data_IF_282812071493
#
_entry.id   IF_282812071493
#
_cell.length_a   1.000
_cell.length_b   1.000
_cell.length_c   1.000
_cell.angle_alpha   90.00
_cell.angle_beta   90.00
_cell.angle_gamma   90.00
#
_symmetry.space_group_name_H-M   'P 1'
#
loop_
_entity.id
_entity.type
_entity.pdbx_description
1 polymer ?
#
# COMPACT_ATOMS: atom_id res chain seq x y z
N UNK A 1 -25.43 14.29 -6.03
CA UNK A 1 -25.25 13.51 -7.14
C UNK A 1 -24.20 12.73 -7.46
N UNK A 2 -22.91 13.31 -7.65
CA UNK A 2 -22.01 12.87 -8.88
C UNK A 2 -20.88 11.90 -7.61
N UNK A 3 -21.00 12.06 -6.66
CA UNK A 3 -20.50 11.48 -5.74
C UNK A 3 -20.28 9.93 -5.33
N UNK A 4 -21.74 9.77 -5.65
CA UNK A 4 -21.95 8.50 -5.80
C UNK A 4 -21.72 7.66 -7.04
N UNK A 5 -21.37 8.57 -7.67
CA UNK A 5 -21.60 7.75 -9.41
C UNK A 5 -19.75 7.75 -9.17
N UNK A 6 -18.86 8.26 -8.81
CA UNK A 6 -17.36 8.50 -8.37
C UNK A 6 -17.23 6.86 -7.57
N UNK A 7 -17.93 7.04 -6.49
CA UNK A 7 -17.34 5.85 -5.66
C UNK A 7 -18.08 4.26 -6.27
N UNK A 8 -18.99 4.14 -7.40
CA UNK A 8 -19.69 3.00 -8.03
C UNK A 8 -18.84 2.46 -8.98
N UNK A 9 -17.42 3.45 -10.10
CA UNK A 9 -16.89 3.56 -10.59
C UNK A 9 -15.89 2.61 -10.79
N UNK A 10 -15.69 1.94 -11.69
CA UNK A 10 -14.78 0.44 -11.88
C UNK A 10 -12.99 1.48 -11.80
N UNK A 11 -12.88 2.67 -12.49
CA UNK A 11 -11.92 3.09 -12.62
C UNK A 11 -11.35 3.83 -11.28
N UNK A 12 -12.14 4.56 -10.55
CA UNK A 12 -11.45 4.87 -8.82
C UNK A 12 -11.23 3.68 -8.36
N UNK A 13 -11.69 2.42 -8.27
CA UNK A 13 -11.45 1.32 -7.20
C UNK A 13 -10.01 0.58 -8.25
N UNK A 14 -10.16 0.62 -9.49
CA UNK A 14 -9.01 -0.09 -10.51
C UNK A 14 -7.32 1.15 -9.77
N UNK A 15 -7.77 2.26 -9.60
CA UNK A 15 -6.69 3.30 -9.58
C UNK A 15 -7.04 3.14 -8.15
N UNK A 16 -7.05 3.12 -7.50
CA UNK A 16 -7.18 2.64 -5.75
C UNK A 16 -6.42 1.57 -5.77
N UNK A 17 -6.78 0.70 -6.13
CA UNK A 17 -5.96 -0.85 -6.03
C UNK A 17 -4.11 -0.80 -6.76
N UNK A 18 -4.42 -0.34 -7.45
CA UNK A 18 -2.85 0.05 -8.16
C UNK A 18 -2.18 0.75 -7.48
N UNK A 19 -2.48 1.71 -6.76
CA UNK A 19 -1.76 2.32 -5.61
C UNK A 19 -1.36 1.89 -4.58
N UNK A 20 -2.34 1.79 -3.80
CA UNK A 20 -2.79 0.92 -2.54
C UNK A 20 -1.88 -0.55 -2.71
N UNK A 21 -2.92 -1.45 -3.13
CA UNK A 21 -2.07 -2.75 -3.41
C UNK A 21 -0.43 -3.01 -3.30
N UNK A 22 0.77 -2.61 -4.07
CA UNK A 22 1.66 -2.58 -3.86
C UNK A 22 2.32 -2.18 -2.16
N UNK A 23 2.04 -0.93 -1.81
CA UNK A 23 2.49 -0.54 -0.73
C UNK A 23 1.44 -1.25 0.57
N UNK A 24 0.55 -1.71 0.36
CA UNK A 24 0.27 -2.52 1.96
C UNK A 24 1.02 -4.31 1.35
N UNK A 25 1.79 -4.57 0.17
CA UNK A 25 1.99 -6.23 0.30
C UNK A 25 3.48 -5.62 0.88
N UNK A 26 4.07 -4.37 0.39
CA UNK A 26 5.30 -4.52 0.42
C UNK A 26 5.31 -3.79 2.56
N UNK A 27 4.61 -3.60 2.67
CA UNK A 27 4.72 -3.47 4.37
C UNK A 27 4.58 -4.16 5.18
N UNK A 28 3.63 -5.64 4.65
CA UNK A 28 3.56 -6.39 5.18
C UNK A 28 4.54 -7.52 5.03
N UNK A 29 4.84 -7.64 4.14
CA UNK A 29 6.64 -8.64 3.66
C UNK A 29 7.79 -7.93 4.56
N UNK A 30 7.81 -7.00 4.59
CA UNK A 30 9.11 -6.28 5.40
C UNK A 30 8.66 -6.66 6.68
N UNK A 31 7.44 -6.17 7.38
CA UNK A 31 7.29 -6.66 8.95
C UNK A 31 7.27 -8.50 8.85
N UNK A 32 6.98 -8.98 8.09
CA UNK A 32 7.39 -10.50 7.84
C UNK A 32 9.11 -11.03 8.30
N UNK A 33 9.29 -10.05 7.26
CA UNK A 33 11.14 -10.33 6.98
C UNK A 33 11.37 -9.39 8.64
N UNK A 34 11.29 -8.39 8.95
CA UNK A 34 11.64 -8.01 9.87
C UNK A 34 11.71 -8.94 11.76
N UNK A 35 10.59 -9.31 11.38
CA UNK A 35 10.35 -10.49 12.52
C UNK A 35 10.82 -12.01 12.00
N UNK A 36 11.61 -12.59 10.73
CA UNK A 36 12.27 -13.52 10.46
C UNK A 36 14.34 -12.53 10.75
N UNK A 37 14.16 -11.81 11.60
CA UNK A 37 15.62 -10.98 11.66
C UNK A 37 16.15 -10.40 10.44
N UNK A 38 15.43 -9.76 9.19
CA UNK A 38 16.08 -9.49 7.94
C UNK A 38 15.30 -8.59 7.82
N UNK A 39 15.96 -6.91 7.99
CA UNK A 39 15.77 -5.78 8.05
C UNK A 39 15.57 -5.39 6.62
N UNK A 40 15.15 -4.55 6.16
CA UNK A 40 15.11 -3.66 4.94
C UNK A 40 14.96 -2.30 5.30
N UNK A 41 15.98 -1.86 5.70
CA UNK A 41 16.63 -0.47 6.26
C UNK A 41 16.21 0.72 4.94
N UNK A 42 16.16 0.44 4.14
CA UNK A 42 15.47 1.34 2.65
C UNK A 42 13.42 1.42 2.56
N UNK A 43 12.94 0.15 2.63
CA UNK A 43 11.67 0.00 3.49
C UNK A 43 10.97 0.74 4.72
N UNK A 44 12.17 0.51 5.68
CA UNK A 44 11.69 1.08 6.85
C UNK A 44 12.27 2.58 7.11
N UNK A 45 13.07 3.19 6.37
CA UNK A 45 13.50 4.55 6.01
C UNK A 45 12.03 5.03 5.51
N UNK A 46 11.94 4.61 4.08
CA UNK A 46 10.21 5.46 3.91
C UNK A 46 8.91 5.17 4.33
N UNK A 47 8.86 3.99 5.14
CA UNK A 47 7.96 4.21 6.45
C UNK A 47 8.00 4.86 7.56
N UNK A 48 9.32 5.58 7.61
CA UNK A 48 9.38 6.43 9.12
C UNK A 48 9.50 7.71 8.57
N UNK A 49 9.27 8.28 7.14
CA UNK A 49 9.52 9.25 6.48
C UNK A 49 8.21 9.80 6.06
N UNK A 50 6.94 8.53 5.53
CA UNK A 50 5.74 8.79 5.46
C UNK A 50 4.97 9.63 6.36
#
# INVERSE_FOLDING_TARGET
>A
MDWLELFISAGFWAAMLRIAAPLIFGTIGELICERAGVLNLGIEGIMTMG
#
